data_IF_315861899034
#
_entry.id   IF_315861899034
#
_cell.length_a   1.000
_cell.length_b   1.000
_cell.length_c   1.000
_cell.angle_alpha   90.00
_cell.angle_beta   90.00
_cell.angle_gamma   90.00
#
_symmetry.space_group_name_H-M   'P 1'
#
loop_
_entity.id
_entity.type
_entity.pdbx_description
1 polymer ?
#
# COMPACT_ATOMS: atom_id res chain seq x y z
N UNK A 1 -59.40 -6.37 -9.20
CA UNK A 1 -60.63 -6.20 -7.92
C UNK A 1 -60.75 -7.43 -7.26
N UNK A 2 -60.19 -7.25 -6.00
CA UNK A 2 -60.18 -8.84 -4.87
C UNK A 2 -60.02 -9.72 -5.38
N UNK A 3 -59.51 -11.09 -4.43
CA UNK A 3 -58.16 -11.00 -3.45
C UNK A 3 -57.65 -12.08 -3.22
N UNK A 4 -55.92 -12.27 -2.42
CA UNK A 4 -55.89 -13.09 -1.09
C UNK A 4 -55.40 -14.20 -0.78
N UNK A 5 -54.83 -15.02 -0.83
CA UNK A 5 -54.33 -16.23 0.13
C UNK A 5 -53.37 -16.47 -0.77
N UNK A 6 -52.15 -17.23 -0.42
CA UNK A 6 -51.81 -17.52 1.46
C UNK A 6 -50.55 -17.92 1.61
N UNK A 7 -49.81 -17.62 2.74
CA UNK A 7 -48.89 -18.06 3.33
C UNK A 7 -48.55 -19.14 4.21
N UNK A 8 -48.17 -19.90 4.45
CA UNK A 8 -48.42 -20.78 5.50
C UNK A 8 -46.61 -20.36 6.68
N UNK A 9 -46.90 -19.93 7.68
CA UNK A 9 -46.27 -19.68 8.76
C UNK A 9 -45.65 -21.27 9.45
N UNK A 10 -45.01 -21.73 9.64
CA UNK A 10 -44.60 -22.92 10.76
C UNK A 10 -43.24 -22.64 11.75
N UNK A 11 -43.82 -22.09 12.57
CA UNK A 11 -42.96 -22.10 14.04
C UNK A 11 -42.45 -23.58 13.95
N UNK A 12 -41.13 -23.95 14.36
CA UNK A 12 -40.81 -24.62 15.17
C UNK A 12 -39.13 -24.26 16.50
N UNK A 13 -39.30 -23.74 17.30
CA UNK A 13 -38.59 -23.04 18.25
C UNK A 13 -38.53 -24.54 18.80
N UNK A 14 -37.35 -25.22 19.13
CA UNK A 14 -36.68 -26.20 20.10
C UNK A 14 -35.37 -25.82 20.72
N UNK A 15 -35.19 -25.34 21.89
CA UNK A 15 -34.51 -25.53 23.22
C UNK A 15 -34.06 -26.57 23.23
N UNK A 16 -32.73 -26.71 23.69
CA UNK A 16 -32.27 -27.24 25.06
C UNK A 16 -30.84 -26.70 24.99
N UNK A 17 -30.29 -26.40 26.55
CA UNK A 17 -29.26 -25.80 26.94
C UNK A 17 -28.95 -27.15 27.19
N UNK A 18 -27.54 -27.70 27.17
CA UNK A 18 -26.27 -28.87 28.10
C UNK A 18 -25.24 -27.55 28.38
N UNK A 19 -25.38 -27.42 29.67
CA UNK A 19 -24.56 -27.40 30.55
C UNK A 19 -23.33 -28.19 31.19
N UNK A 20 -22.07 -27.93 30.43
CA UNK A 20 -20.78 -28.45 30.72
C UNK A 20 -19.84 -27.93 30.73
N UNK A 21 -19.08 -28.01 32.43
CA UNK A 21 -18.15 -27.35 32.50
C UNK A 21 -16.59 -27.70 31.75
N UNK A 22 -15.68 -27.32 31.35
CA UNK A 22 -14.37 -27.12 31.57
C UNK A 22 -13.10 -26.14 31.51
N UNK A 23 -13.02 -25.54 32.65
CA UNK A 23 -12.31 -24.93 33.43
C UNK A 23 -10.89 -25.45 33.48
N UNK A 24 -10.01 -25.67 32.49
CA UNK A 24 -8.49 -25.40 33.03
C UNK A 24 -7.96 -24.08 32.86
N UNK A 25 -7.64 -23.89 34.32
CA UNK A 25 -6.59 -22.70 34.51
C UNK A 25 -5.10 -23.22 33.71
N UNK A 26 -4.57 -22.20 32.78
CA UNK A 26 -3.26 -21.82 32.82
C UNK A 26 -2.53 -20.35 33.41
N UNK A 27 -2.10 -20.67 34.33
CA UNK A 27 -1.35 -19.52 35.11
C UNK A 27 -0.20 -19.22 34.37
N UNK A 28 -0.32 -18.55 33.15
CA UNK A 28 1.10 -17.79 32.42
C UNK A 28 1.53 -17.09 33.63
N UNK A 29 2.40 -17.51 34.36
CA UNK A 29 3.54 -16.51 34.69
C UNK A 29 4.16 -15.94 34.30
N UNK A 30 3.82 -14.52 35.10
CA UNK A 30 4.50 -13.18 33.88
C UNK A 30 6.18 -12.95 34.09
N UNK A 31 6.75 -13.53 34.09
CA UNK A 31 8.50 -13.03 34.04
C UNK A 31 8.28 -11.76 34.23
N UNK A 32 8.20 -11.03 35.39
CA UNK A 32 9.01 -9.31 35.18
C UNK A 32 10.58 -9.63 35.04
N UNK A 33 11.25 -8.48 34.20
CA UNK A 33 12.92 -8.35 33.90
C UNK A 33 12.88 -7.81 35.05
N UNK A 34 14.16 -8.26 35.91
CA UNK A 34 14.86 -7.50 36.87
C UNK A 34 15.67 -6.01 36.72
N UNK A 35 15.37 -4.96 37.64
CA UNK A 35 15.83 -3.84 37.03
C UNK A 35 17.30 -3.99 36.92
N UNK A 36 18.86 -3.61 36.58
CA UNK A 36 20.09 -3.67 36.59
C UNK A 36 20.70 -3.51 37.64
N UNK A 37 21.10 -3.77 38.35
CA UNK A 37 21.86 -3.44 39.80
C UNK A 37 22.91 -2.45 39.08
N UNK A 38 23.32 -1.53 40.31
CA UNK A 38 24.18 -0.38 39.81
C UNK A 38 25.65 -1.31 40.29
N UNK A 39 26.84 -1.58 39.35
CA UNK A 39 27.84 -1.35 39.26
C UNK A 39 28.99 -0.50 40.54
N UNK A 40 29.32 -0.78 41.77
CA UNK A 40 30.09 -0.22 42.45
C UNK A 40 31.24 -0.54 41.69
N UNK A 41 32.75 0.92 41.90
CA UNK A 41 33.89 0.48 41.42
C UNK A 41 34.43 -0.29 42.51
N UNK A 42 35.31 -1.05 42.21
CA UNK A 42 36.49 -1.96 43.27
C UNK A 42 37.53 -0.92 43.26
N UNK A 43 38.05 -0.95 44.89
CA UNK A 43 38.90 -0.73 44.99
C UNK A 43 40.35 -0.57 45.27
N UNK A 44 41.12 -0.89 43.96
CA UNK A 44 42.16 -1.05 43.51
C UNK A 44 42.97 -0.27 42.85
N UNK A 45 43.53 1.04 43.40
CA UNK A 45 44.84 1.54 42.55
C UNK A 45 45.04 2.75 43.49
N UNK A 46 45.83 3.11 44.66
CA UNK A 46 46.18 3.40 45.29
C UNK A 46 47.78 3.01 45.38
N UNK A 47 48.42 3.99 44.24
CA UNK A 47 49.93 3.96 44.83
C UNK A 47 51.17 5.24 43.92
N UNK A 48 51.23 6.05 44.41
CA UNK A 48 51.68 7.41 43.88
C UNK A 48 52.81 6.77 42.35
N UNK A 49 52.51 7.47 41.74
CA UNK A 49 54.21 7.75 40.48
C UNK A 49 54.78 8.73 40.83
N UNK A 50 56.15 8.63 40.45
CA UNK A 50 57.60 9.15 40.85
C UNK A 50 56.86 10.30 40.43
N UNK A 51 57.87 11.64 40.23
CA UNK A 51 58.63 12.86 39.74
C UNK A 51 58.94 13.24 37.73
N UNK A 52 58.32 13.42 37.42
CA UNK A 52 58.56 13.47 36.25
C UNK A 52 59.57 14.55 35.93
N UNK A 53 60.68 13.98 35.09
CA UNK A 53 61.77 14.93 34.54
C UNK A 53 60.67 15.76 33.48
N UNK A 54 61.20 17.11 33.16
CA UNK A 54 60.64 17.91 32.08
C UNK A 54 61.97 17.80 31.38
N UNK A 55 61.42 17.15 30.23
CA UNK A 55 61.92 17.50 28.75
C UNK A 55 61.78 18.69 28.08
N UNK A 56 63.06 19.41 27.14
CA UNK A 56 63.19 20.60 26.90
C UNK A 56 62.11 20.38 25.84
N UNK A 57 61.33 21.69 25.32
CA UNK A 57 60.17 21.95 24.68
C UNK A 57 60.76 22.43 23.35
N UNK A 58 60.64 21.52 22.50
CA UNK A 58 61.43 22.03 20.89
C UNK A 58 60.12 23.05 20.10
N UNK A 59 60.53 23.67 19.94
CA UNK A 59 59.53 24.76 19.39
C UNK A 59 59.11 24.11 17.41
N UNK A 60 57.81 24.00 17.61
CA UNK A 60 57.50 23.63 15.74
C UNK A 60 57.47 24.95 15.81
N UNK A 61 57.70 24.98 14.25
CA UNK A 61 57.19 26.08 13.51
C UNK A 61 55.86 26.22 13.20
N UNK A 62 55.19 27.41 13.13
CA UNK A 62 53.67 27.72 12.62
C UNK A 62 53.25 27.24 11.28
N UNK A 63 52.01 26.32 11.08
CA UNK A 63 51.51 26.31 9.44
C UNK A 63 50.97 27.53 9.26
N UNK A 64 51.66 27.66 7.76
CA UNK A 64 51.01 28.85 7.11
C UNK A 64 49.34 28.81 6.50
N UNK A 65 48.94 30.46 6.72
CA UNK A 65 47.18 29.66 6.28
C UNK A 65 47.26 29.39 5.04
N UNK A 66 46.25 28.67 5.21
CA UNK A 66 45.61 27.70 3.46
C UNK A 66 44.70 28.83 2.86
N UNK A 67 44.99 29.02 1.51
CA UNK A 67 43.94 30.23 1.10
C UNK A 67 42.02 29.57 0.96
N UNK A 68 41.21 30.69 1.07
CA UNK A 68 40.02 30.74 1.28
C UNK A 68 39.37 29.47 -0.04
N UNK A 69 39.08 28.89 0.97
CA UNK A 69 37.68 27.74 0.45
C UNK A 69 37.02 28.75 -0.52
N UNK A 70 36.50 28.29 -1.60
CA UNK A 70 35.74 29.03 -2.53
C UNK A 70 34.64 28.01 -2.13
N UNK A 71 33.53 28.60 -1.80
CA UNK A 71 32.56 28.37 -1.38
C UNK A 71 31.49 27.45 -2.82
N UNK A 72 31.11 26.00 -3.39
CA UNK A 72 30.52 25.96 -4.64
C UNK A 72 29.16 26.56 -4.24
N UNK A 73 28.95 27.51 -5.26
CA UNK A 73 27.63 27.39 -5.37
C UNK A 73 26.50 26.45 -5.50
N UNK A 74 25.77 25.57 -4.84
CA UNK A 74 24.71 24.82 -4.93
C UNK A 74 24.44 24.48 -6.41
N UNK A 75 24.34 23.42 -7.09
CA UNK A 75 24.05 23.04 -8.24
C UNK A 75 22.97 23.02 -8.42
N UNK A 76 22.24 23.93 -9.13
CA UNK A 76 20.66 22.97 -9.63
C UNK A 76 20.21 21.66 -9.53
N UNK A 77 19.51 20.88 -8.64
CA UNK A 77 19.27 19.58 -8.55
C UNK A 77 18.43 19.54 -9.93
N UNK A 78 18.48 18.59 -10.60
CA UNK A 78 17.62 18.62 -11.91
C UNK A 78 16.53 18.22 -11.67
N UNK A 79 15.42 18.83 -12.23
CA UNK A 79 14.09 18.77 -12.02
C UNK A 79 13.59 17.23 -12.37
N UNK A 80 13.19 16.64 -11.53
CA UNK A 80 12.49 15.54 -11.70
C UNK A 80 11.53 15.46 -13.24
N UNK A 81 12.14 14.31 -14.02
CA UNK A 81 11.47 13.89 -15.27
C UNK A 81 10.04 13.82 -14.89
N UNK A 82 8.96 14.07 -15.97
CA UNK A 82 7.74 14.27 -15.96
C UNK A 82 8.02 12.31 -16.31
N UNK A 83 6.61 11.80 -15.96
CA UNK A 83 6.42 10.35 -15.92
C UNK A 83 6.10 9.47 -16.72
N UNK A 84 6.51 8.33 -17.06
CA UNK A 84 6.64 7.85 -18.53
C UNK A 84 5.34 7.38 -18.74
N UNK A 85 4.74 7.60 -19.54
CA UNK A 85 3.78 6.89 -20.52
C UNK A 85 4.06 5.21 -20.87
N UNK A 86 3.47 4.52 -20.57
CA UNK A 86 4.00 3.23 -20.88
C UNK A 86 3.13 2.81 -22.61
N UNK A 87 3.71 3.19 -23.83
CA UNK A 87 3.09 3.01 -24.85
C UNK A 87 1.83 2.23 -25.20
N UNK A 88 1.09 3.11 -25.65
CA UNK A 88 -0.06 2.19 -25.82
C UNK A 88 -1.13 2.55 -24.71
N UNK A 89 -1.10 2.86 -24.00
CA UNK A 89 -1.73 3.96 -22.71
C UNK A 89 -1.98 4.98 -22.71
N UNK A 90 -3.46 5.29 -21.99
CA UNK A 90 -3.95 7.23 -21.77
C UNK A 90 -2.79 7.52 -21.44
N UNK A 91 -2.34 9.35 -21.65
CA UNK A 91 -2.15 9.75 -21.17
C UNK A 91 -2.24 10.57 -19.38
N UNK A 92 -3.58 10.10 -19.10
CA UNK A 92 -3.83 10.40 -17.59
C UNK A 92 -3.29 9.65 -16.52
N UNK A 93 -3.18 8.14 -17.30
CA UNK A 93 -2.45 7.23 -15.88
C UNK A 93 -1.48 6.82 -16.20
N UNK A 94 -0.30 8.42 -16.72
CA UNK A 94 1.27 8.61 -16.81
C UNK A 94 1.43 8.12 -15.58
N UNK A 95 2.60 7.32 -15.12
CA UNK A 95 3.23 7.75 -13.62
C UNK A 95 2.14 6.78 -12.93
N UNK A 96 1.09 6.02 -12.88
CA UNK A 96 0.23 5.63 -12.29
C UNK A 96 0.97 4.44 -11.01
N UNK A 97 2.34 4.06 -11.42
CA UNK A 97 3.15 2.98 -10.14
C UNK A 97 3.58 3.89 -8.96
N UNK A 98 3.56 5.39 -9.55
CA UNK A 98 4.04 6.08 -8.31
C UNK A 98 2.41 6.78 -7.04
N UNK A 99 1.29 6.65 -7.55
CA UNK A 99 0.38 6.48 -7.23
C UNK A 99 -0.23 5.96 -6.08
N UNK A 100 -1.34 6.23 -4.79
CA UNK A 100 -1.32 5.76 -4.12
C UNK A 100 -1.79 4.27 -3.99
N UNK A 101 -0.95 3.09 -3.76
CA UNK A 101 -1.07 2.07 -3.75
C UNK A 101 -2.18 1.41 -2.50
N UNK A 102 -3.15 0.81 -2.79
CA UNK A 102 -4.27 -0.14 -2.51
C UNK A 102 -4.17 -1.07 -1.81
N UNK A 103 -3.09 -1.87 -2.34
CA UNK A 103 -3.32 -3.06 -1.68
C UNK A 103 -1.21 -2.97 -1.15
N UNK A 104 -1.47 -3.69 0.25
CA UNK A 104 0.13 -3.79 1.25
C UNK A 104 1.15 -4.67 0.32
N UNK A 105 0.20 -6.38 0.21
CA UNK A 105 1.02 -6.71 -1.23
C UNK A 105 0.48 -7.38 -2.14
N UNK A 106 1.12 -7.40 -3.23
CA UNK A 106 0.66 -7.81 -4.68
C UNK A 106 -0.36 -9.45 -4.60
N UNK A 107 -1.71 -8.97 -4.92
CA UNK A 107 -2.54 -9.83 -5.21
C UNK A 107 -2.78 -10.97 -6.17
N UNK A 108 -2.26 -12.29 -5.74
CA UNK A 108 -2.19 -13.56 -6.57
C UNK A 108 -2.93 -13.94 -7.83
N UNK A 109 -3.19 -14.80 -8.37
CA UNK A 109 -4.72 -15.14 -9.45
C UNK A 109 -5.19 -15.73 -8.46
N UNK A 110 -6.63 -15.75 -8.24
CA UNK A 110 -7.72 -16.23 -7.86
C UNK A 110 -7.85 -17.75 -7.94
N UNK A 111 -8.38 -18.04 -7.13
CA UNK A 111 -8.61 -19.82 -7.15
C UNK A 111 -9.73 -19.73 -8.16
N UNK A 112 -9.67 -21.14 -9.01
CA UNK A 112 -11.16 -21.30 -9.68
C UNK A 112 -11.14 -20.13 -10.79
N UNK A 113 -10.09 -19.49 -11.27
CA UNK A 113 -10.31 -18.89 -12.62
C UNK A 113 -10.07 -17.22 -12.05
N UNK A 114 -9.07 -16.58 -12.49
CA UNK A 114 -8.76 -15.04 -12.35
C UNK A 114 -8.92 -14.17 -13.59
N UNK A 115 -10.20 -13.54 -13.74
CA UNK A 115 -10.64 -12.72 -14.67
C UNK A 115 -9.81 -11.71 -14.94
N UNK A 116 -8.88 -11.32 -14.34
CA UNK A 116 -7.57 -10.67 -14.71
C UNK A 116 -6.12 -11.43 -14.45
N UNK A 117 -6.39 -12.57 -15.19
CA UNK A 117 -5.10 -13.62 -14.60
C UNK A 117 -3.81 -13.17 -14.29
N UNK A 118 -2.90 -12.95 -13.24
CA UNK A 118 -1.64 -12.44 -12.91
C UNK A 118 -1.47 -12.23 -11.60
N UNK A 119 0.01 -11.84 -11.22
CA UNK A 119 -0.19 -10.78 -10.13
C UNK A 119 -0.66 -9.71 -10.15
N UNK A 120 -1.49 -9.06 -9.15
CA UNK A 120 -1.94 -7.68 -9.50
C UNK A 120 -1.33 -6.80 -8.61
N UNK A 121 -1.43 -5.25 -8.89
CA UNK A 121 -1.38 -4.27 -8.20
C UNK A 121 -2.29 -3.09 -8.29
N UNK A 122 -3.18 -2.30 -7.63
CA UNK A 122 -3.90 -1.68 -7.62
C UNK A 122 -3.35 -0.25 -6.83
N UNK A 123 -3.44 0.86 -7.83
CA UNK A 123 -3.32 2.28 -7.95
C UNK A 123 -4.49 3.32 -8.10
N UNK A 124 -4.18 4.29 -7.12
CA UNK A 124 -5.64 5.44 -7.29
C UNK A 124 -4.92 6.44 -7.13
N UNK A 125 -5.18 7.56 -7.89
CA UNK A 125 -4.56 8.72 -8.24
C UNK A 125 -5.04 10.42 -6.82
N UNK A 126 -5.74 9.71 -5.79
CA UNK A 126 -5.86 10.07 -5.42
C UNK A 126 -5.27 10.01 -3.87
N UNK A 127 -4.76 10.57 -2.73
CA UNK A 127 -4.34 10.69 -1.65
C UNK A 127 -5.28 9.97 -0.14
N UNK A 128 -4.08 9.52 0.50
CA UNK A 128 -5.37 8.54 1.53
C UNK A 128 -6.06 10.04 2.55
N UNK A 129 -5.86 10.74 2.49
CA UNK A 129 -6.59 11.85 3.46
C UNK A 129 -7.82 11.74 2.77
N UNK A 130 -7.36 12.38 1.32
CA UNK A 130 -8.97 12.04 0.18
C UNK A 130 -9.97 11.04 0.49
N UNK A 131 -9.76 9.83 0.34
CA UNK A 131 -10.53 8.26 0.25
C UNK A 131 -10.37 8.00 1.55
N UNK A 132 -9.17 8.28 2.48
CA UNK A 132 -9.77 8.03 3.81
C UNK A 132 -9.91 8.32 4.45
N UNK A 133 -10.31 9.44 5.25
CA UNK A 133 -10.30 10.65 5.82
C UNK A 133 -10.19 10.26 7.58
N UNK A 134 -9.28 10.46 8.92
CA UNK A 134 -8.89 9.72 9.49
C UNK A 134 -8.88 7.74 9.91
N UNK A 135 -8.12 7.60 8.59
CA UNK A 135 -8.00 5.84 8.75
C UNK A 135 -8.83 4.59 8.29
N UNK A 136 -10.42 6.15 7.99
CA UNK A 136 -11.20 5.29 7.33
C UNK A 136 -11.56 5.17 5.88
N UNK A 137 -11.44 4.10 5.16
CA UNK A 137 -11.63 4.01 3.19
C UNK A 137 -13.23 4.55 3.60
N UNK A 138 -13.66 5.65 2.51
CA UNK A 138 -14.92 6.19 2.13
C UNK A 138 -15.36 6.03 0.68
N UNK A 139 -16.66 5.62 0.58
CA UNK A 139 -17.61 5.37 -0.55
C UNK A 139 -18.71 6.46 -0.66
N UNK A 140 -19.07 6.86 -1.82
CA UNK A 140 -18.12 6.59 -2.84
C UNK A 140 -16.93 7.36 -3.26
N UNK A 141 -15.82 6.68 -4.30
CA UNK A 141 -14.88 7.78 -4.67
C UNK A 141 -15.40 9.20 -5.16
N UNK A 142 -14.58 9.93 -4.54
CA UNK A 142 -14.70 10.92 -5.81
C UNK A 142 -14.24 11.76 -7.05
N UNK A 143 -15.70 12.13 -7.78
CA UNK A 143 -15.16 12.46 -9.34
C UNK A 143 -13.58 12.81 -9.69
N UNK A 144 -13.60 12.61 -10.67
CA UNK A 144 -12.27 12.62 -11.23
C UNK A 144 -11.08 11.11 -10.43
N UNK A 145 -11.50 10.73 -9.69
CA UNK A 145 -10.79 9.09 -9.32
C UNK A 145 -10.36 8.18 -10.37
N UNK A 146 -9.25 8.06 -10.60
CA UNK A 146 -8.55 6.59 -11.45
C UNK A 146 -8.22 5.43 -11.11
N UNK A 147 -8.65 4.63 -10.60
CA UNK A 147 -7.89 2.75 -10.31
C UNK A 147 -7.31 2.79 -11.31
N UNK A 148 -6.22 2.22 -11.01
CA UNK A 148 -5.38 1.39 -11.74
C UNK A 148 -4.83 0.31 -11.41
N UNK A 149 -5.30 -0.68 -12.26
CA UNK A 149 -4.49 -2.09 -11.74
C UNK A 149 -3.66 -2.72 -12.81
N UNK A 150 -2.69 -3.14 -12.38
CA UNK A 150 -1.91 -3.83 -13.30
C UNK A 150 -1.78 -5.39 -12.96
N UNK A 151 -1.38 -6.09 -13.78
CA UNK A 151 -0.76 -7.30 -13.53
C UNK A 151 0.76 -8.12 -14.37
N UNK A 152 1.02 -8.57 -13.79
CA UNK A 152 2.11 -9.76 -14.46
C UNK A 152 1.60 -10.89 -14.57
N UNK A 153 1.16 -11.28 -16.23
CA UNK A 153 0.76 -12.31 -16.46
C UNK A 153 1.32 -13.79 -15.85
N UNK A 154 1.42 -15.01 -15.51
CA UNK A 154 2.22 -16.38 -15.20
C UNK A 154 3.29 -16.84 -16.28
N UNK A 155 4.11 -16.71 -15.76
CA UNK A 155 5.40 -17.26 -16.24
C UNK A 155 6.20 -16.02 -17.36
N UNK A 156 5.78 -15.04 -16.77
CA UNK A 156 5.97 -13.54 -17.27
C UNK A 156 7.05 -12.41 -16.07
N UNK A 157 7.57 -11.87 -16.44
CA UNK A 157 8.46 -10.44 -15.92
C UNK A 157 8.19 -9.03 -16.24
N UNK A 158 7.36 -9.06 -16.97
CA UNK A 158 6.54 -7.41 -17.35
C UNK A 158 4.90 -7.15 -16.88
N UNK A 159 4.83 -6.34 -17.27
CA UNK A 159 3.22 -6.11 -17.14
C UNK A 159 2.13 -6.28 -18.37
N UNK A 160 1.59 -7.24 -18.23
CA UNK A 160 1.41 -7.99 -19.66
C UNK A 160 -0.65 -7.12 -19.68
N UNK A 161 -1.39 -6.65 -18.70
CA UNK A 161 -2.64 -6.19 -18.33
C UNK A 161 -2.18 -5.13 -17.71
N UNK A 162 -2.74 -3.33 -18.10
CA UNK A 162 -3.67 -2.60 -17.59
C UNK A 162 -4.84 -2.50 -17.44
N UNK A 163 -5.71 -2.44 -15.99
CA UNK A 163 -7.25 -2.37 -16.19
C UNK A 163 -7.37 -0.94 -15.88
N UNK A 164 -8.07 -0.33 -16.14
CA UNK A 164 -8.65 1.25 -15.97
C UNK A 164 -9.82 1.41 -15.15
N UNK A 165 -10.01 1.90 -14.39
CA UNK A 165 -11.38 2.19 -13.75
C UNK A 165 -11.75 4.31 -13.85
N UNK A 166 -12.39 4.97 -14.07
CA UNK A 166 -12.36 6.81 -14.05
C UNK A 166 -13.74 7.16 -13.71
N UNK A 167 -13.81 7.52 -12.49
CA UNK A 167 -14.75 7.63 -12.10
C UNK A 167 -15.80 9.29 -13.02
N UNK A 168 -16.30 9.29 -13.63
CA UNK A 168 -16.64 10.56 -14.18
C UNK A 168 -18.53 10.40 -14.25
N UNK A 169 -18.62 11.89 -13.78
CA UNK A 169 -20.18 12.00 -13.21
C UNK A 169 -21.14 11.96 -14.27
N UNK A 170 -21.80 11.47 -14.09
CA UNK A 170 -22.92 10.79 -15.23
C UNK A 170 -22.68 10.32 -16.22
N UNK A 171 -21.44 9.26 -16.23
CA UNK A 171 -21.16 8.72 -17.39
C UNK A 171 -22.30 7.00 -17.14
N UNK A 172 -22.61 6.23 -15.96
CA UNK A 172 -22.83 5.04 -16.34
C UNK A 172 -23.83 5.31 -14.72
N UNK A 173 -24.60 5.72 -14.09
CA UNK A 173 -24.97 6.41 -13.27
C UNK A 173 -25.58 4.86 -12.10
N UNK A 174 -25.87 4.04 -12.88
CA UNK A 174 -26.69 2.56 -12.38
C UNK A 174 -25.39 2.08 -12.06
N UNK A 175 -23.88 2.52 -12.23
CA UNK A 175 -22.48 1.81 -12.52
C UNK A 175 -21.73 2.37 -11.92
N UNK A 176 -22.21 3.19 -11.01
CA UNK A 176 -21.58 4.43 -9.99
C UNK A 176 -20.53 5.34 -10.76
N UNK A 177 -21.17 5.95 -11.82
CA UNK A 177 -20.21 6.95 -12.66
C UNK A 177 -18.80 6.47 -13.18
N UNK A 178 -18.97 4.84 -12.94
CA UNK A 178 -17.47 4.43 -13.49
C UNK A 178 -17.55 3.84 -14.76
N UNK A 179 -16.44 4.64 -15.70
CA UNK A 179 -15.90 4.11 -16.76
C UNK A 179 -14.65 2.80 -17.10
N UNK A 180 -14.92 1.62 -17.93
CA UNK A 180 -14.06 0.64 -17.27
C UNK A 180 -13.42 0.47 -18.79
N UNK A 181 -12.19 -0.12 -18.65
CA UNK A 181 -11.18 -0.35 -19.85
C UNK A 181 -9.91 -1.32 -19.41
N UNK A 182 -10.11 -2.28 -20.13
CA UNK A 182 -8.61 -3.02 -19.88
C UNK A 182 -7.42 -3.17 -20.92
N UNK A 183 -6.61 -3.09 -20.87
CA UNK A 183 -5.30 -2.76 -21.85
C UNK A 183 -4.39 -4.14 -22.33
N UNK A 184 -4.08 -4.69 -22.88
CA UNK A 184 -3.20 -5.66 -23.09
C UNK A 184 -2.02 -5.60 -23.98
N UNK A 185 -0.29 -6.68 -23.71
CA UNK A 185 0.39 -6.13 -24.20
C UNK A 185 0.71 -7.66 -24.24
N UNK A 186 1.62 -7.97 -25.49
CA UNK A 186 2.31 -9.23 -25.70
C UNK A 186 3.20 -9.40 -25.11
N UNK A 187 4.50 -8.60 -25.33
CA UNK A 187 5.70 -8.17 -25.37
C UNK A 187 5.84 -7.00 -24.18
N UNK A 188 7.41 -7.18 -23.46
CA UNK A 188 7.83 -6.03 -22.80
C UNK A 188 8.00 -4.59 -23.27
N UNK A 189 8.39 -4.82 -24.68
CA UNK A 189 8.57 -3.89 -25.82
C UNK A 189 6.94 -3.32 -26.46
N UNK A 190 6.17 -4.26 -26.60
CA UNK A 190 5.29 -4.14 -27.21
C UNK A 190 4.01 -2.99 -26.68
N UNK A 191 3.23 -2.29 -27.69
CA UNK A 191 2.19 -1.18 -26.82
C UNK A 191 1.63 -2.19 -26.29
N UNK A 192 0.61 -1.33 -26.00
CA UNK A 192 -0.79 -1.49 -25.18
C UNK A 192 -1.94 -1.16 -26.18
N UNK A 193 -2.98 -2.73 -25.71
CA UNK A 193 -3.94 -2.24 -27.05
C UNK A 193 -4.84 -2.04 -25.87
N UNK A 194 -6.04 -1.22 -26.24
CA UNK A 194 -7.67 -2.06 -25.81
C UNK A 194 -8.05 -3.28 -26.36
N UNK A 195 -8.22 -4.14 -25.44
CA UNK A 195 -8.84 -5.40 -25.08
C UNK A 195 -10.35 -5.34 -24.42
N UNK A 196 -10.74 -5.00 -23.49
CA UNK A 196 -12.03 -4.73 -23.20
C UNK A 196 -12.62 -3.66 -23.11
N UNK A 197 -14.20 -3.46 -22.88
CA UNK A 197 -14.67 -2.19 -22.14
C UNK A 197 -15.91 -2.01 -22.04
N UNK A 198 -16.39 -1.08 -21.05
CA UNK A 198 -17.99 -1.20 -20.97
C UNK A 198 -18.51 -2.40 -19.97
N UNK A 199 -19.92 -2.68 -20.41
CA UNK A 199 -20.71 -3.70 -19.89
C UNK A 199 -20.64 -5.03 -19.10
N UNK A 200 -19.26 -5.89 -20.08
CA UNK A 200 -18.35 -6.62 -19.56
C UNK A 200 -17.67 -6.60 -18.14
N UNK A 201 -17.50 -5.58 -18.18
CA UNK A 201 -16.60 -5.06 -16.75
C UNK A 201 -17.07 -4.21 -15.58
N UNK A 202 -18.35 -3.75 -15.58
CA UNK A 202 -19.52 -3.14 -15.23
C UNK A 202 -20.43 -4.43 -14.61
N UNK A 203 -20.60 -5.58 -15.40
CA UNK A 203 -21.10 -7.21 -15.11
C UNK A 203 -20.87 -7.69 -13.59
N UNK A 204 -19.14 -7.70 -14.19
CA UNK A 204 -18.45 -8.07 -12.53
C UNK A 204 -18.41 -7.31 -11.97
N UNK A 205 -18.09 -5.97 -11.78
CA UNK A 205 -17.75 -5.13 -10.90
C UNK A 205 -19.00 -4.41 -10.00
N UNK A 206 -20.31 -5.06 -10.75
CA UNK A 206 -21.84 -4.71 -9.85
C UNK A 206 -21.61 -5.80 -8.46
N UNK A 207 -20.88 -6.62 -8.54
CA UNK A 207 -21.23 -7.72 -7.55
C UNK A 207 -20.45 -6.94 -5.86
N UNK A 208 -20.00 -5.66 -6.41
CA UNK A 208 -19.28 -5.02 -5.32
C UNK A 208 -19.51 -3.63 -4.84
N UNK A 209 -20.67 -3.16 -5.28
CA UNK A 209 -21.39 -1.58 -5.26
C UNK A 209 -21.41 -0.94 -3.87
N UNK A 210 -21.45 -1.91 -3.07
CA UNK A 210 -21.09 -1.59 -1.89
C UNK A 210 -19.75 -0.87 -1.50
N UNK A 211 -19.17 -1.01 -1.97
CA UNK A 211 -17.68 -0.59 -1.79
C UNK A 211 -17.05 0.02 -3.11
N UNK A 212 -18.19 1.06 -4.01
CA UNK A 212 -18.01 1.75 -4.89
C UNK A 212 -17.77 1.01 -6.17
N UNK A 213 -18.27 -0.22 -6.48
CA UNK A 213 -17.59 -1.08 -7.27
C UNK A 213 -15.98 -0.89 -7.50
N UNK A 214 -14.99 -0.90 -6.37
CA UNK A 214 -13.77 -1.61 -6.43
C UNK A 214 -13.94 -2.76 -5.56
N UNK A 215 -13.01 -4.02 -6.13
CA UNK A 215 -12.93 -5.03 -4.87
C UNK A 215 -11.58 -5.25 -4.04
N UNK A 216 -10.72 -3.98 -4.10
CA UNK A 216 -9.10 -3.69 -3.27
C UNK A 216 -9.57 -2.87 -1.95
N UNK A 217 -9.93 -3.04 -1.35
CA UNK A 217 -9.75 -2.18 -0.16
C UNK A 217 -8.18 -1.78 0.20
N UNK A 218 -8.70 -0.52 0.76
CA UNK A 218 -6.94 0.47 1.33
C UNK A 218 -6.37 -0.25 2.35
N UNK A 219 -5.18 -0.75 2.35
CA UNK A 219 -4.61 -1.46 3.30
C UNK A 219 -3.08 -0.16 4.16
#
# INVERSE_FOLDING_TARGET
MIPKYLAPLILTLVIIACVIFVSCGDEGEVMTPEPPVPQQPSPDELMPEPPAQQQPVEQQPQPEPEPPRVEQMPQPQPEPEPPAVLPGLPDDIAGYDQWLKLNAQPIPPAPGGDPHNGTKNVYVNQTREKIAPNGQQQFPYPDGTIVVKEATRPGRDFIGLVAVMWKEAGNHPDAGDWRFEEYLRGAPDAEFRLAFEGGICIGCHSGVADTDFVFVPLE
#
